data_IF_481646976586
#
_entry.id   IF_481646976586
#
_cell.length_a   1.000
_cell.length_b   1.000
_cell.length_c   1.000
_cell.angle_alpha   90.00
_cell.angle_beta   90.00
_cell.angle_gamma   90.00
#
_symmetry.space_group_name_H-M   'P 1'
#
loop_
_entity.id
_entity.type
_entity.pdbx_description
1 polymer ?
#
# COMPACT_ATOMS: atom_id res chain seq x y z
N UNK A 1 23.46 -2.29 -10.62
CA UNK A 1 22.99 -3.18 -9.38
C UNK A 1 21.37 -2.46 -9.43
N UNK A 2 20.14 -3.12 -8.81
CA UNK A 2 18.99 -2.76 -8.83
C UNK A 2 18.75 -3.43 -7.46
N UNK A 3 17.97 -2.49 -6.51
CA UNK A 3 17.51 -2.80 -5.26
C UNK A 3 16.06 -1.92 -5.04
N UNK A 4 15.13 -2.92 -4.52
CA UNK A 4 14.35 -3.07 -4.09
C UNK A 4 14.00 -2.79 -2.75
N UNK A 5 13.12 -1.45 -1.81
CA UNK A 5 13.28 -1.68 -0.62
C UNK A 5 11.16 -1.41 -0.84
N UNK A 6 10.66 -2.18 -0.17
CA UNK A 6 9.03 -2.20 -0.24
C UNK A 6 8.61 -1.83 1.06
N UNK A 7 7.93 -0.74 1.23
CA UNK A 7 7.13 -0.38 2.37
C UNK A 7 5.97 -1.54 2.10
N UNK A 8 5.41 -2.22 3.43
CA UNK A 8 4.32 -2.95 3.79
C UNK A 8 2.92 -1.89 3.99
N UNK A 9 2.04 -2.56 4.00
CA UNK A 9 0.84 -2.21 4.47
C UNK A 9 0.02 -0.81 3.96
N UNK A 10 0.44 -0.91 2.65
CA UNK A 10 -0.43 0.43 1.98
C UNK A 10 -2.11 0.37 2.09
N UNK A 11 -2.82 1.34 2.18
CA UNK A 11 -4.12 1.12 2.22
C UNK A 11 -4.59 0.28 3.88
N UNK A 12 -3.61 0.42 4.81
CA UNK A 12 -4.02 0.26 6.22
C UNK A 12 -4.92 1.14 6.52
N UNK A 13 -4.73 2.47 7.06
CA UNK A 13 -5.10 3.49 7.18
C UNK A 13 -4.19 4.67 6.64
N UNK A 14 -5.20 6.29 7.02
CA UNK A 14 -4.28 7.42 6.41
C UNK A 14 -3.15 7.60 6.84
N UNK A 15 -3.11 7.25 7.99
CA UNK A 15 -1.78 7.98 8.70
C UNK A 15 -0.61 7.08 7.94
N UNK A 16 -0.96 5.75 7.90
CA UNK A 16 0.21 5.11 7.17
C UNK A 16 0.99 5.17 5.79
N UNK A 17 -0.13 5.31 5.27
CA UNK A 17 -0.17 5.59 3.61
C UNK A 17 0.57 7.56 3.53
N UNK A 18 0.16 8.11 4.35
CA UNK A 18 0.89 9.41 4.12
C UNK A 18 2.26 8.77 4.40
N UNK A 19 2.58 8.07 5.71
CA UNK A 19 4.46 8.00 5.77
C UNK A 19 5.20 7.24 4.47
N UNK A 20 4.48 6.43 4.12
CA UNK A 20 4.66 5.42 2.80
C UNK A 20 4.72 6.45 1.42
N UNK A 21 4.16 7.66 1.33
CA UNK A 21 4.04 8.29 0.46
C UNK A 21 5.24 9.83 0.69
N UNK A 22 5.28 9.88 1.72
CA UNK A 22 6.34 10.62 2.33
C UNK A 22 7.74 9.93 2.19
N UNK A 23 7.99 8.19 2.28
CA UNK A 23 9.29 8.08 2.09
C UNK A 23 9.85 7.78 0.77
N UNK A 24 8.56 7.85 0.19
CA UNK A 24 8.36 7.08 -1.60
C UNK A 24 9.21 8.48 -2.01
N UNK A 25 8.69 9.85 -1.82
CA UNK A 25 8.94 11.35 -2.23
C UNK A 25 10.19 11.10 -1.95
N UNK A 26 10.92 10.92 -0.25
CA UNK A 26 12.25 11.38 -0.26
C UNK A 26 13.44 9.82 -0.74
N UNK A 27 12.51 9.45 -1.60
CA UNK A 27 13.71 7.97 -2.56
C UNK A 27 14.45 7.22 -0.84
N UNK A 28 13.83 6.87 0.07
CA UNK A 28 13.98 6.17 0.92
C UNK A 28 13.31 4.66 0.54
N UNK A 29 11.91 4.68 -0.02
CA UNK A 29 11.17 3.22 -0.78
C UNK A 29 11.54 3.17 -2.08
N UNK A 30 11.19 2.25 -2.68
CA UNK A 30 11.31 2.45 -3.85
C UNK A 30 9.48 1.64 -4.77
N UNK A 31 9.28 0.71 -3.24
CA UNK A 31 7.90 0.54 -4.35
C UNK A 31 7.26 -0.04 -2.68
N UNK A 32 5.86 0.13 -2.50
CA UNK A 32 4.68 -0.49 -2.15
C UNK A 32 3.99 -1.95 -1.69
N UNK A 33 3.10 -2.57 -1.13
CA UNK A 33 2.47 -3.17 -1.25
C UNK A 33 0.89 -3.14 -1.08
N UNK A 34 0.24 -2.75 -1.70
CA UNK A 34 -1.10 -2.44 -0.85
C UNK A 34 -2.16 -3.94 -0.57
N UNK A 35 -2.63 -3.50 0.99
CA UNK A 35 -3.61 -4.22 1.05
C UNK A 35 -4.90 -3.79 0.61
N UNK A 36 -5.52 -4.76 0.29
CA UNK A 36 -6.97 -4.55 -0.50
C UNK A 36 -7.85 -4.70 -0.41
N UNK A 37 -8.58 -5.03 1.18
CA UNK A 37 -9.14 -5.04 2.52
C UNK A 37 -8.54 -4.39 3.26
N UNK A 38 -7.56 -3.22 3.07
CA UNK A 38 -7.84 -2.42 4.21
C UNK A 38 -8.82 -0.93 3.74
N UNK A 39 -9.09 -0.69 5.18
CA UNK A 39 -9.53 0.55 5.11
C UNK A 39 -9.80 2.08 4.22
N UNK A 40 -8.16 2.21 3.50
CA UNK A 40 -8.25 3.09 3.05
C UNK A 40 -7.59 2.30 2.09
N UNK A 41 -7.62 1.46 1.02
CA UNK A 41 -7.32 0.48 -0.08
C UNK A 41 -7.40 1.70 -1.16
N UNK A 42 -8.86 1.96 -1.27
CA UNK A 42 -9.40 2.95 -2.42
C UNK A 42 -8.25 4.27 -2.64
N UNK A 43 -7.98 4.92 -1.24
CA UNK A 43 -7.43 6.37 -1.49
C UNK A 43 -5.74 6.01 -1.70
N UNK A 44 -5.17 4.62 -1.16
CA UNK A 44 -4.07 4.38 -1.32
C UNK A 44 -3.98 3.98 -3.28
N UNK A 45 -4.83 3.76 -3.82
CA UNK A 45 -4.97 3.53 -5.13
C UNK A 45 -4.49 4.65 -6.18
N UNK A 46 -5.00 5.84 -5.44
CA UNK A 46 -5.44 7.03 -5.78
C UNK A 46 -4.34 7.46 -5.89
N UNK A 47 -3.50 7.03 -4.62
CA UNK A 47 -1.88 7.98 -4.10
C UNK A 47 -0.90 7.56 -5.19
N UNK A 48 -0.62 5.67 -5.24
CA UNK A 48 0.08 5.13 -5.95
C UNK A 48 0.09 5.81 -7.84
N UNK A 49 -1.43 6.03 -8.12
CA UNK A 49 -1.78 6.59 -9.35
C UNK A 49 -1.34 8.04 -9.75
N UNK A 50 -1.38 9.00 -8.27
CA UNK A 50 -0.91 10.21 -8.51
C UNK A 50 0.71 10.63 -8.60
N UNK A 51 1.63 9.74 -7.48
CA UNK A 51 2.84 9.76 -7.66
C UNK A 51 3.58 8.80 -8.41
N UNK A 52 2.85 8.26 -9.04
CA UNK A 52 3.68 6.95 -10.15
C UNK A 52 4.80 5.93 -9.05
N UNK A 53 3.89 6.15 -8.00
CA UNK A 53 4.39 4.55 -7.11
C UNK A 53 4.20 3.27 -7.26
N UNK A 54 5.25 2.21 -7.25
CA UNK A 54 5.15 1.38 -7.87
C UNK A 54 4.82 0.48 -6.72
N UNK A 55 3.49 -0.34 -6.96
CA UNK A 55 2.76 -1.29 -6.04
C UNK A 55 2.34 -2.55 -6.52
N UNK A 56 2.86 -3.33 -5.70
CA UNK A 56 2.47 -4.49 -5.31
C UNK A 56 0.87 -5.39 -4.98
N UNK A 57 0.65 -6.58 -4.62
CA UNK A 57 -0.63 -7.02 -3.73
C UNK A 57 0.37 -7.79 -2.43
N UNK A 58 -0.72 -7.02 -1.58
CA UNK A 58 -0.06 -7.32 -0.20
C UNK A 58 -1.60 -8.70 0.13
N UNK A 59 -1.02 -9.79 -0.33
CA UNK A 59 -2.14 -10.55 0.25
C UNK A 59 -2.31 -10.69 1.94
N UNK A 60 -3.95 -10.33 2.55
CA UNK A 60 -4.08 -10.58 3.87
C UNK A 60 -5.06 -11.65 4.02
N UNK A 61 -4.31 -12.69 5.17
CA UNK A 61 -5.46 -13.58 5.40
C UNK A 61 -5.85 -13.24 7.06
N UNK A 62 -5.48 -12.04 7.75
CA UNK A 62 -5.53 -12.38 9.57
C UNK A 62 -5.74 -10.65 9.94
N UNK A 63 -5.92 -10.11 9.11
CA UNK A 63 -6.27 -8.56 9.21
C UNK A 63 -7.56 -7.99 8.92
N UNK A 64 -8.56 -7.62 9.02
CA UNK A 64 -9.63 -6.64 8.44
C UNK A 64 -10.72 -7.84 8.43
N UNK A 65 -11.63 -7.26 7.34
CA UNK A 65 -12.89 -8.63 6.63
C UNK A 65 -11.96 -9.10 5.45
N UNK A 66 -12.87 -10.25 5.10
CA UNK A 66 -12.38 -10.66 3.99
C UNK A 66 -13.24 -9.75 2.85
N UNK A 67 -12.31 -9.92 1.41
CA UNK A 67 -12.92 -9.53 0.01
C UNK A 67 -14.78 -9.71 0.17
N UNK A 68 -14.54 -10.77 -0.30
CA UNK A 68 -15.65 -11.92 -0.08
C UNK A 68 -16.08 -12.24 0.94
N UNK A 69 -17.84 -11.73 1.13
CA UNK A 69 -18.91 -11.42 2.14
C UNK A 69 -19.18 -12.92 2.82
N UNK A 70 -19.62 -13.41 1.46
CA UNK A 70 -19.93 -15.05 1.73
C UNK A 70 -19.44 -15.59 0.38
N UNK A 71 -18.95 -17.48 0.91
CA UNK A 71 -18.88 -18.18 0.12
C UNK A 71 -20.18 -19.35 0.07
#
# INVERSE_FOLDING_TARGET
>A
MYMIINADDFGYCPKRDKAIIDLFKQKSITSTSLLVNGDNAYQACLYAKQYNLPMGIHFNLTEGRPIINDL
#
